data_IF_751997348787
#
_entry.id   IF_751997348787
#
_cell.length_a   1.000
_cell.length_b   1.000
_cell.length_c   1.000
_cell.angle_alpha   90.00
_cell.angle_beta   90.00
_cell.angle_gamma   90.00
#
_symmetry.space_group_name_H-M   'P 1'
#
loop_
_entity.id
_entity.type
_entity.pdbx_description
1 polymer ?
#
# COMPACT_ATOMS: atom_id res chain seq x y z
N UNK A 1 -8.26 -23.78 -38.36
CA UNK A 1 -8.51 -23.88 -36.67
C UNK A 1 -7.95 -23.54 -35.93
N UNK A 2 -8.58 -22.47 -35.50
CA UNK A 2 -7.91 -20.93 -34.73
C UNK A 2 -7.10 -21.31 -33.70
N UNK A 3 -5.85 -20.49 -33.67
CA UNK A 3 -4.95 -20.12 -32.67
C UNK A 3 -5.78 -19.36 -31.79
N UNK A 4 -6.41 -18.07 -32.34
CA UNK A 4 -7.35 -17.24 -31.63
C UNK A 4 -8.43 -17.26 -30.09
N UNK A 5 -8.31 -19.20 -30.39
CA UNK A 5 -9.50 -19.63 -28.88
C UNK A 5 -8.82 -19.93 -28.02
N UNK A 6 -7.00 -20.11 -28.46
CA UNK A 6 -6.16 -20.71 -27.30
C UNK A 6 -5.52 -19.46 -26.44
N UNK A 7 -5.82 -18.20 -26.55
CA UNK A 7 -5.30 -17.31 -25.81
C UNK A 7 -6.40 -16.50 -25.16
N UNK A 8 -7.75 -17.36 -24.90
CA UNK A 8 -9.06 -16.97 -24.18
C UNK A 8 -9.21 -17.74 -23.00
N UNK A 9 -8.46 -18.94 -22.88
CA UNK A 9 -8.28 -19.95 -21.83
C UNK A 9 -7.67 -19.67 -20.62
N UNK A 10 -6.72 -19.19 -21.05
CA UNK A 10 -6.01 -18.54 -19.47
C UNK A 10 -6.48 -18.25 -18.86
N UNK A 11 -7.48 -18.72 -17.50
CA UNK A 11 -8.17 -18.40 -16.92
C UNK A 11 -7.23 -17.34 -15.74
N UNK A 12 -7.42 -15.88 -15.98
CA UNK A 12 -6.94 -14.88 -15.29
C UNK A 12 -7.56 -15.91 -13.77
N UNK A 13 -6.15 -15.59 -12.79
CA UNK A 13 -6.90 -16.31 -11.66
C UNK A 13 -6.88 -15.18 -10.79
N UNK A 14 -8.22 -15.55 -10.27
CA UNK A 14 -8.89 -14.85 -9.37
C UNK A 14 -8.08 -14.37 -8.07
N UNK A 15 -8.20 -12.65 -7.89
CA UNK A 15 -7.79 -12.18 -6.87
C UNK A 15 -8.26 -12.83 -5.18
N UNK A 16 -8.08 -13.19 -4.34
CA UNK A 16 -8.63 -13.22 -3.25
C UNK A 16 -8.25 -11.85 -2.24
N UNK A 17 -9.30 -11.04 -1.81
CA UNK A 17 -8.94 -10.32 -0.76
C UNK A 17 -8.23 -10.65 0.70
N UNK A 18 -7.09 -10.26 0.40
CA UNK A 18 -6.28 -10.14 1.55
C UNK A 18 -7.04 -9.94 3.15
N UNK A 19 -6.65 -10.75 4.01
CA UNK A 19 -7.25 -10.97 4.75
C UNK A 19 -6.48 -9.93 6.38
N UNK A 20 -7.39 -8.83 7.03
CA UNK A 20 -6.30 -7.95 7.95
C UNK A 20 -5.95 -9.08 8.74
N UNK A 21 -4.32 -8.97 9.23
CA UNK A 21 -3.74 -9.41 9.92
C UNK A 21 -4.15 -8.59 11.53
N UNK A 22 -5.24 -8.09 12.16
CA UNK A 22 -5.57 -7.37 13.26
C UNK A 22 -6.72 -7.04 12.88
N UNK A 23 -7.50 -5.92 14.31
CA UNK A 23 -8.85 -5.87 14.01
C UNK A 23 -8.79 -4.40 13.09
N UNK A 24 -9.81 -4.59 13.15
CA UNK A 24 -10.09 -2.25 12.52
C UNK A 24 -10.11 -1.62 13.45
N UNK A 25 -10.25 -1.98 14.60
CA UNK A 25 -9.95 -1.21 16.03
C UNK A 25 -8.77 -1.18 16.66
N UNK A 26 -7.61 -1.67 16.22
CA UNK A 26 -5.93 -2.14 16.35
C UNK A 26 -5.12 -0.99 15.80
N UNK A 27 -5.75 -0.48 14.59
CA UNK A 27 -4.97 0.62 14.20
C UNK A 27 -5.24 2.05 14.60
N UNK A 28 -5.82 2.06 15.40
CA UNK A 28 -6.34 3.42 16.72
C UNK A 28 -4.76 3.81 17.27
N UNK A 29 -4.39 5.13 17.47
CA UNK A 29 -5.16 6.42 16.65
C UNK A 29 -4.48 6.85 15.47
N UNK A 30 -3.80 5.81 14.94
CA UNK A 30 -3.27 6.34 13.24
C UNK A 30 -4.78 5.93 12.18
N UNK A 31 -5.02 5.11 12.02
CA UNK A 31 -6.07 4.77 11.45
C UNK A 31 -7.60 4.97 12.49
N UNK A 32 -8.67 5.03 11.94
CA UNK A 32 -10.02 5.33 12.80
C UNK A 32 -10.57 4.21 12.46
N UNK A 33 -11.58 3.37 13.34
CA UNK A 33 -12.28 2.66 12.91
C UNK A 33 -13.56 2.38 11.20
N UNK A 34 -13.91 3.09 11.41
CA UNK A 34 -14.81 4.08 10.19
C UNK A 34 -13.77 4.21 8.60
N UNK A 35 -12.69 4.73 8.77
CA UNK A 35 -11.90 5.03 7.67
C UNK A 35 -11.43 3.85 7.11
N UNK A 36 -10.69 2.68 7.94
CA UNK A 36 -10.89 1.36 7.53
C UNK A 36 -12.00 0.65 7.12
N UNK A 37 -13.16 0.64 7.79
CA UNK A 37 -14.31 -0.03 7.38
C UNK A 37 -14.75 0.23 5.82
N UNK A 38 -14.85 1.66 5.80
CA UNK A 38 -14.98 2.52 4.41
C UNK A 38 -13.92 2.28 3.55
N UNK A 39 -12.30 2.03 3.87
CA UNK A 39 -11.39 1.55 2.58
C UNK A 39 -11.20 0.61 2.55
N UNK A 40 -11.05 -0.33 3.34
CA UNK A 40 -11.32 -2.18 3.32
C UNK A 40 -12.69 -2.86 2.71
N UNK A 41 -13.51 -1.92 3.31
CA UNK A 41 -14.70 -3.24 2.82
C UNK A 41 -15.27 -2.56 1.88
N UNK A 42 -15.35 -1.15 1.40
CA UNK A 42 -16.00 -0.75 0.38
C UNK A 42 -14.84 -0.53 -0.96
N UNK A 43 -13.98 0.38 -1.04
CA UNK A 43 -13.15 0.38 -1.73
C UNK A 43 -12.53 -0.86 -2.24
N UNK A 44 -10.78 -1.46 -1.13
CA UNK A 44 -10.67 -2.47 -1.47
C UNK A 44 -11.20 -3.58 -2.23
N UNK A 45 -12.47 -4.31 -1.33
CA UNK A 45 -13.54 -5.26 -1.71
C UNK A 45 -13.96 -4.82 -3.41
N UNK A 46 -14.22 -3.84 -3.10
CA UNK A 46 -14.90 -3.40 -4.81
C UNK A 46 -13.91 -3.48 -5.84
N UNK A 47 -12.74 -3.03 -5.92
CA UNK A 47 -11.65 -3.60 -6.27
C UNK A 47 -11.67 -5.19 -7.26
N UNK A 48 -11.36 -6.25 -5.66
CA UNK A 48 -11.26 -7.40 -6.00
C UNK A 48 -12.62 -7.90 -6.35
N UNK A 49 -13.73 -7.49 -6.12
CA UNK A 49 -15.16 -8.17 -6.57
C UNK A 49 -14.87 -7.75 -8.23
N UNK A 50 -14.99 -6.25 -8.68
CA UNK A 50 -14.83 -5.84 -10.11
C UNK A 50 -14.02 -6.31 -11.11
N UNK A 51 -12.85 -6.81 -10.86
CA UNK A 51 -11.58 -7.53 -11.29
C UNK A 51 -12.30 -8.93 -11.46
N UNK A 52 -12.61 -10.02 -10.10
CA UNK A 52 -12.87 -11.10 -10.51
C UNK A 52 -14.45 -11.23 -11.04
N UNK A 53 -15.34 -9.87 -11.85
CA UNK A 53 -16.40 -10.43 -12.12
C UNK A 53 -16.45 -9.96 -14.05
N UNK A 54 -15.05 -9.40 -13.66
CA UNK A 54 -14.76 -8.81 -15.30
C UNK A 54 -15.34 -7.30 -15.66
N UNK A 55 -15.88 -6.75 -14.74
CA UNK A 55 -16.43 -5.51 -14.58
C UNK A 55 -15.56 -4.11 -14.46
N UNK A 56 -16.16 -3.05 -15.13
CA UNK A 56 -15.09 -1.91 -15.52
C UNK A 56 -13.77 -2.16 -16.11
N UNK A 57 -12.19 -1.07 -16.06
CA UNK A 57 -11.45 -1.35 -16.61
C UNK A 57 -10.02 -2.43 -16.09
N UNK A 58 -10.10 -3.76 -16.67
CA UNK A 58 -9.28 -4.32 -16.13
C UNK A 58 -8.04 -4.02 -15.14
N UNK A 59 -7.34 -3.29 -15.89
CA UNK A 59 -5.88 -2.99 -15.46
C UNK A 59 -6.31 -1.84 -13.99
N UNK A 60 -6.83 -1.01 -13.96
CA UNK A 60 -7.36 -0.25 -12.96
C UNK A 60 -7.68 -1.26 -11.97
N UNK A 61 -8.85 -2.22 -11.90
CA UNK A 61 -9.29 -3.17 -10.75
C UNK A 61 -8.27 -4.36 -10.07
N UNK A 62 -7.36 -4.36 -11.30
CA UNK A 62 -6.55 -5.29 -10.99
C UNK A 62 -5.55 -4.64 -10.08
N UNK A 63 -4.56 -3.45 -10.42
CA UNK A 63 -3.86 -2.53 -9.85
C UNK A 63 -4.39 -2.48 -8.50
N UNK A 64 -5.92 -1.52 -8.09
CA UNK A 64 -6.36 -1.16 -7.19
C UNK A 64 -6.43 -2.90 -6.23
N UNK A 65 -6.78 -3.76 -6.94
CA UNK A 65 -6.75 -5.08 -5.42
C UNK A 65 -5.19 -5.12 -5.73
N UNK A 66 -4.21 -5.05 -6.26
CA UNK A 66 -3.16 -5.64 -5.87
C UNK A 66 -2.40 -4.60 -4.70
N UNK A 67 -2.33 -3.18 -5.05
CA UNK A 67 -2.18 -2.11 -4.32
C UNK A 67 -2.49 -2.55 -2.93
N UNK A 68 -3.47 -2.67 -2.76
CA UNK A 68 -4.49 -2.80 -1.42
C UNK A 68 -4.15 -3.89 -0.92
N UNK A 69 -4.46 -5.10 -1.18
CA UNK A 69 -3.50 -6.24 -0.36
C UNK A 69 -2.46 -6.13 0.26
N UNK A 70 -1.44 -6.04 -0.81
CA UNK A 70 -0.18 -5.25 -0.01
C UNK A 70 -0.18 -4.12 0.63
N UNK A 71 -0.73 -3.45 0.80
CA UNK A 71 -0.82 -1.91 2.06
C UNK A 71 -1.62 -2.79 3.09
N UNK A 72 -3.08 -3.43 3.15
CA UNK A 72 -3.62 -3.49 4.25
C UNK A 72 -2.79 -5.12 5.11
N UNK A 73 -1.96 -6.27 4.44
CA UNK A 73 -1.43 -6.88 5.12
C UNK A 73 -0.22 -6.81 5.52
N UNK A 74 0.57 -5.34 5.25
CA UNK A 74 1.55 -4.58 5.91
C UNK A 74 1.50 -3.80 6.80
N UNK A 75 0.42 -3.52 7.48
CA UNK A 75 0.14 -3.11 8.93
C UNK A 75 -0.06 -3.54 9.77
N UNK A 76 0.37 -3.51 11.15
CA UNK A 76 0.09 -3.75 12.32
C UNK A 76 -0.77 -2.76 13.62
N UNK A 77 -0.79 -3.44 14.93
CA UNK A 77 -1.02 -2.33 15.76
C UNK A 77 0.16 -1.58 16.23
N UNK A 78 -0.31 -0.39 16.36
CA UNK A 78 0.92 0.97 16.97
C UNK A 78 1.33 -0.01 18.27
N UNK A 79 2.69 0.12 18.32
CA UNK A 79 3.72 -0.54 19.73
C UNK A 79 4.58 0.42 19.49
N UNK A 80 5.53 0.81 21.19
CA UNK A 80 6.22 1.95 21.29
C UNK A 80 7.11 1.87 20.09
N UNK A 81 8.50 1.41 19.96
CA UNK A 81 9.34 2.15 19.28
C UNK A 81 9.09 1.14 17.78
N UNK A 82 8.74 1.11 16.77
CA UNK A 82 8.76 0.78 15.77
C UNK A 82 9.66 0.78 14.56
N UNK A 83 10.98 0.34 14.23
CA UNK A 83 12.13 0.48 13.63
C UNK A 83 11.91 -0.99 12.46
N UNK A 84 12.34 -1.07 11.42
CA UNK A 84 13.03 -1.59 10.54
C UNK A 84 14.07 -2.59 10.95
N UNK A 85 13.61 -3.56 9.85
CA UNK A 85 14.42 -5.12 10.82
C UNK A 85 15.22 -5.56 9.47
N UNK A 86 16.69 -6.60 10.14
CA UNK A 86 16.55 -7.53 8.99
C UNK A 86 17.60 -6.82 7.53
N UNK A 87 17.04 -7.18 6.76
CA UNK A 87 18.08 -6.72 5.48
C UNK A 87 17.40 -5.62 4.83
N UNK A 88 16.22 -5.11 5.46
CA UNK A 88 15.14 -4.23 4.81
C UNK A 88 15.74 -3.06 5.71
N UNK A 89 16.22 -3.18 7.00
CA UNK A 89 16.87 -2.14 8.03
C UNK A 89 18.45 -2.20 7.50
N UNK A 90 19.49 -2.94 6.60
CA UNK A 90 20.43 -2.15 6.17
C UNK A 90 20.36 -1.07 4.71
N UNK A 91 19.70 -2.01 4.22
CA UNK A 91 18.95 -1.48 3.16
C UNK A 91 18.72 0.16 2.81
N UNK A 92 17.42 0.69 3.99
CA UNK A 92 17.18 1.73 4.54
C UNK A 92 18.50 2.83 4.98
N UNK A 93 19.63 2.07 5.86
CA UNK A 93 20.53 2.89 6.41
C UNK A 93 21.55 3.11 5.32
N UNK A 94 21.79 2.11 4.91
CA UNK A 94 22.67 2.51 3.71
C UNK A 94 22.18 3.61 2.58
N UNK A 95 21.08 3.98 2.02
CA UNK A 95 20.82 4.61 1.01
C UNK A 95 19.69 5.91 1.86
N UNK A 96 19.12 6.51 3.58
CA UNK A 96 18.97 7.24 3.86
C UNK A 96 19.42 7.57 4.92
N UNK A 97 20.53 6.81 5.52
CA UNK A 97 21.07 7.10 6.93
C UNK A 97 20.47 6.45 7.87
N UNK A 98 19.01 6.60 7.80
CA UNK A 98 18.46 6.01 9.05
C UNK A 98 16.72 5.65 8.52
N UNK A 99 15.55 5.49 9.76
CA UNK A 99 14.43 5.43 9.28
C UNK A 99 13.98 6.77 9.25
N UNK A 100 14.65 7.69 9.85
CA UNK A 100 14.10 9.07 10.18
C UNK A 100 14.46 10.02 8.38
N UNK A 101 15.33 9.88 8.08
CA UNK A 101 15.95 9.95 6.88
C UNK A 101 14.91 9.35 5.39
N UNK A 102 14.80 8.10 5.88
CA UNK A 102 13.29 7.24 4.86
C UNK A 102 12.15 8.14 5.40
N UNK A 103 11.74 8.12 6.26
CA UNK A 103 10.85 8.74 6.24
C UNK A 103 10.71 10.28 5.62
N UNK A 104 11.14 10.85 6.14
CA UNK A 104 11.37 12.58 5.38
C UNK A 104 11.30 12.47 4.15
N UNK A 105 12.55 11.85 3.21
CA UNK A 105 12.63 11.58 1.64
C UNK A 105 10.98 10.76 1.35
N UNK A 106 10.68 9.92 2.48
CA UNK A 106 9.01 9.54 1.77
C UNK A 106 7.57 10.50 1.70
N UNK A 107 7.98 11.51 2.50
CA UNK A 107 7.30 12.49 2.76
C UNK A 107 7.23 13.52 1.01
N UNK A 108 8.78 13.82 1.15
CA UNK A 108 9.14 14.44 0.07
C UNK A 108 8.62 13.71 -1.14
N UNK A 109 8.92 12.32 -1.48
CA UNK A 109 8.65 11.56 -2.60
C UNK A 109 7.03 11.79 -3.07
N UNK A 110 5.92 11.28 -2.05
CA UNK A 110 4.58 11.73 -1.54
C UNK A 110 4.20 13.35 -1.78
N UNK A 111 5.01 13.60 -1.39
CA UNK A 111 4.42 15.43 -2.35
C UNK A 111 4.49 15.73 -3.48
N UNK A 112 5.07 15.18 -4.19
CA UNK A 112 5.06 14.96 -5.73
C UNK A 112 3.89 14.53 -6.46
N UNK A 113 3.38 14.01 -5.78
CA UNK A 113 1.66 13.01 -6.32
C UNK A 113 0.72 14.35 -6.55
N UNK A 114 0.21 14.33 -7.85
CA UNK A 114 -0.24 15.35 -8.43
C UNK A 114 -1.55 14.26 -8.56
N UNK A 115 -2.86 14.69 -7.88
CA UNK A 115 -4.13 13.76 -7.93
C UNK A 115 -3.95 12.60 -6.86
N UNK A 116 -4.47 11.51 -7.69
CA UNK A 116 -4.28 9.85 -6.93
C UNK A 116 -3.54 9.25 -7.13
N UNK A 117 -3.07 8.40 -6.30
CA UNK A 117 -1.58 7.89 -6.24
C UNK A 117 -0.97 7.20 -5.60
N UNK A 118 -0.01 6.56 -5.02
CA UNK A 118 1.05 5.52 -4.42
C UNK A 118 2.41 6.31 -4.05
N UNK A 119 2.69 6.51 -3.17
CA UNK A 119 4.17 6.55 -3.07
C UNK A 119 5.16 4.84 -2.67
N UNK A 120 5.49 4.59 -2.99
CA UNK A 120 6.21 2.98 -2.36
C UNK A 120 7.64 3.28 -2.58
N UNK A 121 8.11 2.02 -1.65
CA UNK A 121 9.89 1.54 -1.25
C UNK A 121 9.37 0.64 -2.75
N UNK A 122 10.65 0.21 -3.15
CA UNK A 122 10.42 -0.74 -4.36
C UNK A 122 11.61 -1.71 -3.82
N UNK A 123 11.75 -2.75 -4.30
CA UNK A 123 12.62 -3.56 -4.39
C UNK A 123 14.50 -3.53 -4.26
N UNK A 124 14.34 -2.65 -4.69
CA UNK A 124 15.81 -1.75 -5.11
C UNK A 124 15.89 -1.23 -3.80
N UNK A 125 14.99 -0.47 -2.85
CA UNK A 125 15.23 0.16 -1.93
C UNK A 125 14.88 1.92 -2.18
N UNK A 126 14.63 2.18 -3.70
CA UNK A 126 14.22 3.47 -4.00
C UNK A 126 12.88 3.81 -3.74
N UNK A 127 12.57 4.93 -3.50
CA UNK A 127 11.78 5.57 -3.22
C UNK A 127 10.76 6.21 -4.55
N UNK A 128 9.59 5.50 -4.79
CA UNK A 128 9.26 5.87 -6.13
C UNK A 128 7.68 6.51 -6.30
N UNK A 129 6.79 7.06 -6.68
CA UNK A 129 5.78 6.76 -7.14
C UNK A 129 4.36 6.45 -8.48
N UNK A 130 3.07 5.94 -8.35
CA UNK A 130 2.60 5.13 -8.92
C UNK A 130 1.00 6.09 -8.95
N UNK A 131 1.08 6.80 -10.58
CA UNK A 131 -0.34 7.33 -10.58
C UNK A 131 -1.52 6.30 -10.48
N UNK A 132 -3.24 6.85 -9.81
CA UNK A 132 -4.20 6.19 -9.31
C UNK A 132 -3.82 4.76 -9.05
N UNK A 133 -4.39 3.47 -9.79
CA UNK A 133 -3.86 2.07 -9.59
C UNK A 133 -2.99 1.15 -10.30
N UNK A 134 -2.46 1.92 -10.86
CA UNK A 134 -1.07 1.59 -11.58
C UNK A 134 -0.50 0.87 -11.26
N UNK A 135 -0.21 -0.45 -10.56
CA UNK A 135 1.06 -1.50 -9.88
C UNK A 135 1.54 -1.71 -11.27
N UNK A 136 2.73 -1.86 -10.05
CA UNK A 136 4.00 -2.23 -10.62
C UNK A 136 4.71 -3.23 -9.43
N UNK A 137 5.36 -4.49 -10.62
CA UNK A 137 6.09 -5.63 -9.99
C UNK A 137 7.20 -5.00 -9.35
N UNK A 138 7.96 -4.12 -8.90
CA UNK A 138 9.00 -4.02 -7.78
C UNK A 138 8.63 -3.33 -6.76
N UNK A 139 6.99 -3.00 -6.48
CA UNK A 139 6.64 -2.62 -4.98
C UNK A 139 6.87 -3.41 -4.28
N UNK A 140 7.64 -2.63 -2.59
CA UNK A 140 7.59 -4.03 -1.77
C UNK A 140 6.83 -3.20 -0.52
N UNK A 141 6.45 -2.15 -0.74
CA UNK A 141 5.82 -0.95 0.55
C UNK A 141 5.34 0.00 0.18
N UNK A 142 3.94 -0.21 -0.25
CA UNK A 142 3.16 0.55 -0.92
C UNK A 142 2.50 1.52 0.28
N UNK A 143 2.40 2.96 -0.07
CA UNK A 143 1.72 3.51 1.16
C UNK A 143 0.56 4.54 0.25
N UNK A 144 -0.97 4.59 0.70
CA UNK A 144 -1.84 5.35 0.08
C UNK A 144 -2.29 6.57 0.17
N UNK A 145 -2.16 7.23 -1.08
CA UNK A 145 -2.09 8.35 -1.14
C UNK A 145 -3.28 9.27 -1.63
N UNK A 146 -4.40 8.14 -2.04
CA UNK A 146 -5.67 8.82 -2.46
C UNK A 146 -6.32 9.46 -1.24
N UNK A 147 -7.27 10.32 -1.48
CA UNK A 147 -7.85 10.70 -0.23
C UNK A 147 -8.62 10.40 0.87
N UNK A 148 -8.96 8.96 0.52
CA UNK A 148 -9.84 8.34 1.72
C UNK A 148 -9.13 8.13 2.07
N UNK A 149 -7.68 7.68 1.98
CA UNK A 149 -6.19 7.13 2.87
C UNK A 149 -6.19 7.90 4.37
N UNK A 150 -6.40 9.54 3.89
CA UNK A 150 -6.13 10.58 5.19
C UNK A 150 -7.01 11.55 5.54
N UNK A 151 -8.68 10.69 5.38
CA UNK A 151 -9.71 11.45 5.51
C UNK A 151 -9.49 11.91 7.56
N UNK A 152 -8.52 11.07 8.21
CA UNK A 152 -8.53 10.88 9.84
C UNK A 152 -7.63 12.11 10.06
N UNK A 153 -7.03 13.06 9.13
CA UNK A 153 -6.02 13.96 9.44
C UNK A 153 -7.19 15.53 9.10
N UNK A 154 -7.72 15.45 7.77
CA UNK A 154 -8.56 16.22 7.39
C UNK A 154 -9.26 17.33 9.07
N UNK A 155 -9.39 18.26 8.58
CA UNK A 155 -9.00 19.76 7.63
C UNK A 155 -7.60 20.14 8.01
N UNK A 156 -6.42 19.28 8.42
CA UNK A 156 -5.25 20.31 8.94
C UNK A 156 -4.69 19.98 7.70
N UNK A 157 -4.07 21.54 7.16
CA UNK A 157 -3.30 21.88 6.25
C UNK A 157 -2.42 21.00 6.08
N UNK A 158 -1.55 19.72 7.13
CA UNK A 158 -0.28 19.32 7.19
C UNK A 158 -0.80 17.81 6.69
N UNK A 159 -2.18 17.19 6.76
CA UNK A 159 -3.02 16.10 6.78
C UNK A 159 -1.57 14.88 5.70
N UNK A 160 -1.90 15.12 4.92
CA UNK A 160 -0.78 14.34 4.13
C UNK A 160 0.92 14.17 4.98
N UNK A 161 1.67 14.90 5.16
CA UNK A 161 2.35 14.66 5.98
C UNK A 161 2.32 14.17 7.41
N UNK A 162 1.63 14.56 7.71
CA UNK A 162 1.10 13.53 9.34
C UNK A 162 0.37 12.28 9.22
N UNK A 163 -0.28 12.03 8.13
CA UNK A 163 -1.10 10.61 7.65
C UNK A 163 0.30 9.82 7.14
N UNK A 164 1.48 10.16 6.38
CA UNK A 164 2.48 9.51 6.59
C UNK A 164 3.59 8.99 7.70
N UNK A 165 3.99 10.28 8.29
CA UNK A 165 4.61 10.31 9.39
C UNK A 165 4.05 9.01 10.57
N UNK A 166 3.11 9.14 10.74
CA UNK A 166 2.26 8.02 11.21
C UNK A 166 2.19 6.94 10.97
N UNK A 167 2.10 6.23 9.71
CA UNK A 167 1.54 5.29 8.50
C UNK A 167 3.09 4.44 9.16
N UNK A 168 4.56 5.56 9.53
CA UNK A 168 5.46 4.50 9.91
C UNK A 168 5.47 3.59 11.01
N UNK A 169 4.57 4.25 11.82
CA UNK A 169 4.63 3.77 13.67
C UNK A 169 3.65 2.40 13.72
N UNK A 170 2.67 2.00 12.40
CA UNK A 170 2.42 0.99 12.04
C UNK A 170 2.47 0.14 11.41
N UNK A 171 3.48 0.31 10.25
CA UNK A 171 4.34 -0.78 9.39
C UNK A 171 5.07 -1.67 10.08
N UNK A 172 4.55 -3.21 9.59
CA UNK A 172 4.97 -4.28 9.93
C UNK A 172 6.23 -4.92 9.24
N UNK A 173 7.36 -4.04 9.84
CA UNK A 173 8.93 -4.07 8.95
C UNK A 173 8.57 -5.39 8.72
N UNK A 174 8.98 -6.68 9.54
CA UNK A 174 9.20 -7.74 9.13
C UNK A 174 8.33 -8.71 8.22
N UNK A 175 7.12 -8.30 7.83
CA UNK A 175 6.35 -8.15 6.47
C UNK A 175 7.11 -7.91 5.29
N UNK A 176 7.83 -6.42 5.46
CA UNK A 176 8.20 -5.67 4.56
C UNK A 176 9.77 -6.60 4.28
N UNK A 177 10.42 -7.15 5.15
CA UNK A 177 11.58 -7.73 5.20
C UNK A 177 11.37 -9.18 4.33
N UNK A 178 10.17 -9.64 4.57
CA UNK A 178 10.04 -10.90 3.64
C UNK A 178 9.51 -10.84 2.68
N UNK A 179 8.97 -9.66 2.12
CA UNK A 179 8.99 -9.82 0.66
C UNK A 179 10.24 -9.21 0.21
N UNK A 180 10.79 -8.81 0.79
CA UNK A 180 12.57 -8.55 0.26
C UNK A 180 13.08 -9.66 -0.15
N UNK A 181 13.37 -10.54 0.91
CA UNK A 181 14.12 -11.71 1.01
C UNK A 181 13.55 -12.81 -0.03
N UNK A 182 12.00 -13.20 -0.06
CA UNK A 182 11.20 -13.63 -1.22
C UNK A 182 11.20 -13.49 -2.92
#
# INVERSE_FOLDING_TARGET
MRLHNILKEAKEEKIQLAKLPYKMTELKPILSEDNIKYHYNVLTKGYVNRYNAGEGDPDFNYGGAKLHNLFWSQLKAPAGANAPVGNIKEMIDDKYGDTKGFTEELVKTAMTIQGSGWVYMSKSGELKTTPNQSYKTDILMPVDMWEHSFTDYVPAKDAKKKYLQNMMKIINWEVINNRLDG
#
